data_IF_344388589145
#
_entry.id   IF_344388589145
#
_cell.length_a   1.000
_cell.length_b   1.000
_cell.length_c   1.000
_cell.angle_alpha   90.00
_cell.angle_beta   90.00
_cell.angle_gamma   90.00
#
_symmetry.space_group_name_H-M   'P 1'
#
loop_
_entity.id
_entity.type
_entity.pdbx_description
1 polymer ?
#
# COMPACT_ATOMS: atom_id res chain seq x y z
N UNK A 1 -29.92 0.12 27.82
CA UNK A 1 -29.52 -1.21 26.87
C UNK A 1 -28.90 -1.90 27.75
N UNK A 2 -28.69 -3.31 27.55
CA UNK A 2 -28.10 -4.39 28.76
C UNK A 2 -26.75 -4.71 27.90
N UNK A 3 -25.72 -4.57 29.03
CA UNK A 3 -23.82 -4.51 28.82
C UNK A 3 -23.76 -5.83 27.77
N UNK A 4 -24.37 -7.46 27.76
CA UNK A 4 -24.62 -8.75 26.69
C UNK A 4 -25.35 -7.78 25.65
N UNK A 5 -26.32 -7.23 25.25
CA UNK A 5 -26.32 -6.95 24.22
C UNK A 5 -25.41 -6.06 22.95
N UNK A 6 -24.94 -5.29 23.97
CA UNK A 6 -24.05 -4.75 23.23
C UNK A 6 -22.28 -5.22 23.18
N UNK A 7 -21.88 -6.23 23.78
CA UNK A 7 -21.04 -7.38 23.72
C UNK A 7 -21.06 -8.37 22.43
N UNK A 8 -22.56 -8.62 22.58
CA UNK A 8 -22.92 -9.69 21.21
C UNK A 8 -22.82 -8.32 19.79
N UNK A 9 -23.58 -7.84 19.85
CA UNK A 9 -23.09 -6.83 18.78
C UNK A 9 -21.80 -6.62 18.17
N UNK A 10 -20.93 -5.94 19.40
CA UNK A 10 -19.61 -5.77 18.58
C UNK A 10 -19.22 -7.10 18.13
N UNK A 11 -18.97 -8.46 19.11
CA UNK A 11 -18.41 -9.52 18.78
C UNK A 11 -18.66 -9.99 17.43
N UNK A 12 -20.54 -10.03 16.86
CA UNK A 12 -21.04 -10.57 15.54
C UNK A 12 -20.95 -9.38 14.37
N UNK A 13 -20.26 -8.20 14.95
CA UNK A 13 -20.14 -7.14 13.55
C UNK A 13 -17.87 -7.55 13.32
N UNK A 14 -17.48 -7.96 14.34
CA UNK A 14 -16.09 -7.50 14.37
C UNK A 14 -16.00 -9.30 13.56
N UNK A 15 -16.73 -10.44 14.12
CA UNK A 15 -16.63 -11.94 13.41
C UNK A 15 -16.61 -11.75 12.11
N UNK A 16 -17.72 -11.07 11.58
CA UNK A 16 -18.26 -10.62 10.18
C UNK A 16 -17.18 -10.21 9.05
N UNK A 17 -16.80 -9.18 9.49
CA UNK A 17 -15.34 -7.89 9.36
C UNK A 17 -13.77 -9.43 8.60
N UNK A 18 -13.90 -9.93 10.29
CA UNK A 18 -12.79 -10.46 10.58
C UNK A 18 -13.08 -11.84 9.39
N UNK A 19 -14.21 -12.12 9.35
CA UNK A 19 -14.42 -13.58 8.55
C UNK A 19 -14.30 -13.35 6.64
N UNK A 20 -14.59 -12.24 6.44
CA UNK A 20 -14.82 -11.37 5.19
C UNK A 20 -12.68 -10.90 4.96
N UNK A 21 -12.31 -10.71 5.85
CA UNK A 21 -10.93 -10.41 5.92
C UNK A 21 -9.79 -11.51 6.01
N UNK A 22 -10.34 -12.52 6.71
CA UNK A 22 -9.00 -13.80 6.77
C UNK A 22 -8.27 -14.25 6.11
N UNK A 23 -8.96 -14.56 5.19
CA UNK A 23 -8.32 -14.98 3.85
C UNK A 23 -7.54 -14.39 3.25
N UNK A 24 -7.36 -12.99 2.51
CA UNK A 24 -6.86 -12.29 2.02
C UNK A 24 -5.95 -11.87 2.69
N UNK A 25 -6.08 -11.75 4.46
CA UNK A 25 -4.82 -10.82 5.14
C UNK A 25 -3.73 -11.98 5.46
N UNK A 26 -4.39 -13.24 5.76
CA UNK A 26 -3.25 -14.31 5.85
C UNK A 26 -2.57 -14.93 4.53
N UNK A 27 -2.93 -14.63 3.27
CA UNK A 27 -2.37 -14.82 2.08
C UNK A 27 -1.49 -13.73 1.84
N UNK A 28 -1.68 -12.29 2.37
CA UNK A 28 -0.95 -11.32 2.22
C UNK A 28 0.56 -11.30 3.22
N UNK A 29 0.12 -11.76 4.20
CA UNK A 29 1.12 -12.14 5.34
C UNK A 29 2.08 -13.32 4.50
N UNK A 30 1.62 -14.31 4.24
CA UNK A 30 2.39 -15.50 3.95
C UNK A 30 3.25 -15.20 2.82
N UNK A 31 2.34 -14.36 1.39
CA UNK A 31 3.61 -13.93 0.75
C UNK A 31 4.37 -13.05 0.61
N UNK A 32 4.25 -11.96 1.87
CA UNK A 32 5.37 -11.01 2.21
C UNK A 32 5.91 -11.99 2.68
N UNK A 33 6.27 -12.77 3.79
CA UNK A 33 6.89 -13.90 4.94
C UNK A 33 8.13 -14.46 3.74
N UNK A 34 7.05 -15.34 2.80
CA UNK A 34 7.78 -15.92 1.82
C UNK A 34 8.93 -15.07 0.96
N UNK A 35 8.28 -13.82 0.52
CA UNK A 35 9.05 -12.94 -0.43
C UNK A 35 10.11 -12.55 0.41
N UNK A 36 9.99 -12.27 1.56
CA UNK A 36 11.10 -11.89 2.79
C UNK A 36 12.35 -12.83 2.63
N UNK A 37 11.82 -14.14 3.29
CA UNK A 37 12.87 -15.24 3.11
C UNK A 37 14.05 -15.27 2.22
N UNK A 38 13.43 -15.12 0.48
CA UNK A 38 13.87 -15.48 -0.23
C UNK A 38 14.77 -14.21 -0.34
N UNK A 39 14.84 -13.20 -0.30
CA UNK A 39 15.39 -12.48 -0.68
C UNK A 39 14.86 -11.30 -1.98
N UNK A 40 13.87 -12.04 -2.19
CA UNK A 40 13.28 -11.58 -3.75
C UNK A 40 12.76 -10.09 -3.47
N UNK A 41 12.19 -9.58 -2.30
CA UNK A 41 11.63 -7.96 -2.62
C UNK A 41 13.01 -6.95 -2.31
N UNK A 42 14.04 -7.72 -1.84
CA UNK A 42 15.12 -6.54 -2.03
C UNK A 42 16.18 -6.51 -4.01
N UNK A 43 15.60 -7.90 -4.39
CA UNK A 43 15.53 -7.80 -6.40
C UNK A 43 14.83 -7.21 -6.98
N UNK A 44 13.31 -6.86 -6.54
CA UNK A 44 12.13 -6.38 -6.98
C UNK A 44 12.90 -4.84 -6.58
N UNK A 45 13.13 -4.29 -5.58
CA UNK A 45 13.74 -2.97 -5.16
C UNK A 45 14.88 -2.44 -5.83
N UNK A 46 15.73 -3.69 -6.43
CA UNK A 46 16.88 -2.94 -7.04
C UNK A 46 16.69 -3.18 -8.50
N UNK A 47 15.46 -3.75 -9.11
CA UNK A 47 15.11 -3.63 -10.57
C UNK A 47 14.59 -2.28 -10.99
N UNK A 48 13.83 -1.94 -9.88
CA UNK A 48 12.65 -0.79 -9.95
C UNK A 48 13.61 0.59 -9.70
N UNK A 49 15.10 0.80 -9.10
CA UNK A 49 16.21 1.58 -8.62
C UNK A 49 16.95 1.24 -9.45
N UNK A 50 17.00 0.53 -10.89
CA UNK A 50 17.75 0.40 -12.09
C UNK A 50 16.65 1.06 -13.32
N UNK A 51 15.79 0.67 -12.86
CA UNK A 51 14.83 1.09 -13.79
C UNK A 51 14.09 2.72 -14.27
N UNK A 52 14.54 3.28 -13.08
CA UNK A 52 14.26 4.69 -12.58
C UNK A 52 15.26 5.70 -12.80
N UNK A 53 16.58 5.29 -13.16
CA UNK A 53 17.96 5.86 -13.19
C UNK A 53 17.77 7.23 -13.28
N UNK A 54 16.86 8.25 -13.90
CA UNK A 54 16.89 9.29 -14.14
C UNK A 54 16.01 10.32 -13.50
N UNK A 55 15.16 9.67 -12.85
CA UNK A 55 14.33 10.76 -11.49
C UNK A 55 13.73 10.15 -10.25
N UNK A 56 15.00 10.04 -9.37
CA UNK A 56 14.99 9.77 -8.21
C UNK A 56 14.02 10.19 -7.33
N UNK A 57 13.26 11.15 -7.37
CA UNK A 57 12.20 11.74 -6.43
C UNK A 57 11.12 11.08 -7.09
N UNK A 58 10.53 10.28 -7.98
CA UNK A 58 9.49 9.14 -8.37
C UNK A 58 9.68 7.67 -7.75
N UNK A 59 10.92 7.43 -7.12
CA UNK A 59 11.12 6.39 -6.89
C UNK A 59 10.54 6.05 -5.70
N UNK A 60 10.24 6.68 -4.68
CA UNK A 60 9.88 6.74 -3.01
C UNK A 60 8.16 5.89 -3.18
N UNK A 61 7.53 6.82 -4.24
CA UNK A 61 5.99 7.15 -4.10
C UNK A 61 5.85 5.85 -5.25
N UNK A 62 6.32 5.53 -6.40
CA UNK A 62 5.88 4.56 -7.20
C UNK A 62 6.47 3.12 -6.84
N UNK A 63 7.37 3.02 -5.90
CA UNK A 63 8.20 1.87 -5.42
C UNK A 63 6.81 1.59 -4.22
N UNK A 64 6.54 2.28 -3.60
CA UNK A 64 5.64 1.86 -2.19
C UNK A 64 4.44 1.43 -3.35
N UNK A 65 3.79 2.43 -4.28
CA UNK A 65 2.68 2.00 -5.02
C UNK A 65 2.60 0.75 -5.21
N UNK A 66 3.90 0.16 -6.32
CA UNK A 66 3.80 -1.25 -7.03
C UNK A 66 3.77 -2.27 -5.84
N UNK A 67 4.91 -2.39 -4.76
CA UNK A 67 5.31 -3.60 -4.17
C UNK A 67 3.99 -3.64 -3.10
N UNK A 68 3.04 -2.38 -2.59
CA UNK A 68 1.68 -2.59 -2.00
C UNK A 68 0.75 -3.68 -2.44
N UNK A 69 0.66 -3.91 -3.58
CA UNK A 69 -0.08 -4.45 -4.72
C UNK A 69 0.07 -6.00 -4.02
N UNK A 70 1.22 -6.68 -4.27
CA UNK A 70 1.23 -8.22 -4.21
C UNK A 70 1.59 -8.34 -2.48
N UNK A 71 2.23 -7.27 -1.63
CA UNK A 71 1.99 -7.31 -0.49
C UNK A 71 0.70 -7.42 0.51
N UNK A 72 -0.20 -7.16 -0.12
CA UNK A 72 -1.51 -6.76 0.18
C UNK A 72 -1.44 -5.77 1.69
N UNK A 73 -0.58 -5.12 1.98
CA UNK A 73 -0.33 -4.84 3.59
C UNK A 73 0.25 -3.54 3.06
N UNK A 74 -0.17 -2.37 3.40
CA UNK A 74 0.55 -1.11 3.31
C UNK A 74 1.69 -0.99 4.77
N UNK A 75 1.75 -1.50 5.65
CA UNK A 75 2.71 -0.70 6.76
C UNK A 75 3.97 -1.71 6.39
N UNK A 76 3.60 -3.15 5.60
CA UNK A 76 4.77 -4.18 5.76
C UNK A 76 5.76 -4.28 4.36
N UNK A 77 4.79 -3.28 3.22
CA UNK A 77 5.67 -2.97 2.18
C UNK A 77 6.69 -1.62 2.72
N UNK A 78 5.82 -0.53 3.23
CA UNK A 78 6.56 0.55 3.88
C UNK A 78 7.96 0.19 5.06
N UNK A 79 7.92 -0.97 5.83
CA UNK A 79 9.14 -1.25 6.86
C UNK A 79 9.74 -2.03 5.45
N UNK A 80 9.68 -2.79 4.68
CA UNK A 80 11.05 -3.30 4.14
C UNK A 80 11.00 -2.18 3.02
N UNK A 81 10.77 -1.45 2.58
CA UNK A 81 11.08 -0.54 1.59
C UNK A 81 12.09 0.82 2.23
N UNK A 82 11.81 1.46 3.45
CA UNK A 82 11.94 2.09 4.56
C UNK A 82 13.79 2.03 4.53
N UNK A 83 14.41 1.16 4.68
CA UNK A 83 16.04 1.38 4.84
C UNK A 83 16.62 1.59 2.96
N UNK A 84 15.57 1.13 1.82
CA UNK A 84 16.12 1.41 0.86
C UNK A 84 16.19 2.55 0.43
N UNK A 85 14.67 3.09 0.67
CA UNK A 85 14.89 4.67 0.74
C UNK A 85 15.39 5.82 1.08
N UNK A 86 16.05 4.85 2.33
CA UNK A 86 16.64 5.86 3.32
C UNK A 86 18.01 5.83 2.71
N UNK A 87 18.73 5.45 1.96
CA UNK A 87 19.59 4.30 1.41
C UNK A 87 19.76 5.68 0.44
N UNK A 88 18.84 5.57 -0.19
CA UNK A 88 18.49 6.37 -1.85
C UNK A 88 18.70 7.78 -1.44
N UNK A 89 17.77 7.84 -0.28
CA UNK A 89 17.99 9.69 -0.15
C UNK A 89 19.38 10.29 -0.16
N UNK A 90 20.22 9.20 0.99
CA UNK A 90 21.51 9.64 1.28
C UNK A 90 22.21 9.90 0.19
N UNK A 91 22.20 9.05 -1.00
CA UNK A 91 22.87 8.95 -2.26
C UNK A 91 22.49 10.42 -3.35
N UNK A 92 21.28 10.63 -3.00
CA UNK A 92 21.13 11.98 -3.84
C UNK A 92 20.93 13.22 -2.95
N UNK A 93 21.58 13.11 -1.63
CA UNK A 93 21.45 14.10 -1.14
C UNK A 93 20.21 14.70 -0.87
N UNK A 94 19.08 13.95 -0.50
CA UNK A 94 17.93 14.66 -0.65
C UNK A 94 17.38 14.44 1.24
N UNK A 95 16.33 14.71 1.31
CA UNK A 95 15.85 14.67 2.54
C UNK A 95 15.12 13.57 2.55
N UNK A 96 15.65 12.87 3.76
CA UNK A 96 14.80 11.38 4.08
C UNK A 96 13.42 11.35 4.40
N UNK A 97 13.25 11.82 5.19
CA UNK A 97 12.04 12.25 5.72
C UNK A 97 11.16 12.43 4.55
N UNK A 98 11.47 13.22 3.94
CA UNK A 98 10.39 13.77 2.09
C UNK A 98 10.37 12.37 1.31
N UNK A 99 11.56 11.79 1.14
CA UNK A 99 11.35 10.22 0.88
C UNK A 99 10.43 9.57 1.05
N UNK A 100 10.52 9.10 2.80
CA UNK A 100 9.68 8.24 3.44
C UNK A 100 8.75 8.63 3.25
N UNK A 101 8.14 10.47 3.47
CA UNK A 101 6.77 10.56 3.06
C UNK A 101 6.20 10.15 1.90
N UNK A 102 7.07 10.39 0.76
CA UNK A 102 6.41 9.89 -0.39
C UNK A 102 6.26 8.43 -1.15
N UNK A 103 7.18 7.45 -0.12
CA UNK A 103 6.89 6.21 0.49
C UNK A 103 5.22 6.06 1.12
N UNK A 104 5.32 6.50 1.72
CA UNK A 104 3.91 6.13 2.95
C UNK A 104 2.86 6.34 1.90
N UNK A 105 2.81 7.50 1.43
CA UNK A 105 1.67 7.95 0.81
C UNK A 105 1.43 7.41 -0.61
N UNK A 106 2.54 6.61 -1.25
CA UNK A 106 2.53 5.91 -2.21
C UNK A 106 2.37 4.42 -1.79
N UNK A 107 2.29 3.85 -0.59
CA UNK A 107 1.99 2.44 -0.21
C UNK A 107 0.11 2.80 0.30
N UNK A 108 -0.11 4.01 1.17
CA UNK A 108 -1.37 3.98 1.51
C UNK A 108 -2.72 4.15 0.23
N UNK A 109 -2.07 4.96 -0.98
CA UNK A 109 -2.95 5.26 -2.00
C UNK A 109 -3.24 3.24 -3.20
N UNK A 110 -1.79 2.82 -2.96
CA UNK A 110 -2.36 1.56 -3.57
C UNK A 110 -3.08 0.56 -2.88
N UNK A 111 -3.07 0.44 -1.67
CA UNK A 111 -3.92 -0.05 -0.59
C UNK A 111 -5.36 0.43 -0.45
N UNK A 112 -5.43 1.41 -0.46
CA UNK A 112 -6.70 1.98 -0.31
C UNK A 112 -7.83 1.60 -1.58
N UNK A 113 -7.03 1.76 -2.45
CA UNK A 113 -7.71 2.14 -3.99
C UNK A 113 -7.51 0.85 -5.11
N UNK A 114 -7.30 -0.27 -4.73
CA UNK A 114 -6.46 -0.99 -5.81
C UNK A 114 -7.35 -2.57 -5.25
N UNK A 115 -8.15 -3.36 -5.93
CA UNK A 115 -8.25 -4.39 -6.02
C UNK A 115 -6.96 -5.30 -6.04
N UNK A 116 -6.19 -6.34 -5.14
CA UNK A 116 -7.30 -7.27 -4.63
C UNK A 116 -7.49 -6.65 -2.96
N UNK A 117 -7.08 -5.05 -2.64
CA UNK A 117 -7.04 -4.72 -1.24
C UNK A 117 -8.03 -5.16 -0.63
N UNK A 118 -7.60 -5.60 0.77
CA UNK A 118 -8.92 -6.03 1.95
C UNK A 118 -9.85 -4.78 2.21
N UNK A 119 -9.29 -3.55 2.03
CA UNK A 119 -10.50 -2.64 1.99
C UNK A 119 -11.27 -2.46 0.82
N UNK A 120 -10.67 -2.93 -0.42
CA UNK A 120 -11.86 -2.72 -1.13
C UNK A 120 -12.63 -3.91 -0.92
N UNK A 121 -12.13 -4.84 -0.76
CA UNK A 121 -12.94 -6.09 -0.70
C UNK A 121 -14.04 -5.75 0.70
N UNK A 122 -14.07 -5.22 1.62
CA UNK A 122 -15.00 -5.28 2.25
C UNK A 122 -15.98 -4.01 2.19
N UNK A 123 -15.60 -3.01 1.01
CA UNK A 123 -16.71 -2.24 0.55
C UNK A 123 -17.25 -2.63 -0.84
N UNK A 124 -16.64 -3.79 -1.19
CA UNK A 124 -17.61 -4.45 -2.44
C UNK A 124 -18.68 -4.99 -2.12
N UNK A 125 -18.07 -6.11 -0.44
CA UNK A 125 -18.57 -6.91 -0.03
C UNK A 125 -20.43 -6.31 0.65
N UNK A 126 -19.95 -5.16 1.13
CA UNK A 126 -20.77 -4.50 2.13
C UNK A 126 -22.15 -3.58 1.13
N UNK A 127 -21.42 -3.29 -0.22
CA UNK A 127 -22.09 -2.42 -0.87
C UNK A 127 -23.19 -3.42 -1.90
N UNK A 128 -22.30 -4.63 -2.24
CA UNK A 128 -22.85 -5.87 -3.14
C UNK A 128 -22.79 -4.84 -4.25
N UNK A 129 -21.61 -4.97 -4.75
CA UNK A 129 -21.04 -4.21 -5.87
C UNK A 129 -20.03 -5.35 -6.63
N UNK A 130 -20.12 -5.62 -7.38
CA UNK A 130 -18.99 -6.28 -8.67
C UNK A 130 -17.49 -5.60 -8.21
N UNK A 131 -16.70 -6.59 -7.90
CA UNK A 131 -15.14 -5.47 -7.11
C UNK A 131 -14.33 -5.49 -8.65
N UNK A 132 -14.54 -5.59 -9.59
CA UNK A 132 -13.86 -5.19 -11.20
C UNK A 132 -14.59 -4.27 -11.62
N UNK A 133 -15.69 -3.60 -11.37
CA UNK A 133 -16.31 -2.66 -11.74
C UNK A 133 -15.86 -1.10 -10.82
N UNK A 134 -15.58 -1.62 -9.70
CA UNK A 134 -14.95 -0.82 -8.73
C UNK A 134 -13.55 -0.68 -9.28
N UNK A 135 -12.56 -1.51 -9.38
CA UNK A 135 -11.43 -1.69 -10.31
C UNK A 135 -11.39 -0.60 -11.62
N UNK A 136 -12.14 -0.14 -12.25
CA UNK A 136 -12.41 0.38 -13.01
C UNK A 136 -12.17 2.01 -12.41
N UNK A 137 -12.99 2.25 -11.87
CA UNK A 137 -12.99 3.39 -10.97
C UNK A 137 -12.39 3.83 -10.46
N UNK A 138 -11.69 2.79 -9.45
CA UNK A 138 -10.83 3.45 -8.65
C UNK A 138 -8.92 3.38 -8.94
N UNK A 139 -8.57 2.91 -10.00
CA UNK A 139 -7.43 3.04 -10.90
C UNK A 139 -7.53 4.48 -11.30
N UNK A 140 -8.08 5.21 -12.54
CA UNK A 140 -8.06 6.50 -12.27
C UNK A 140 -7.96 7.21 -11.32
N UNK A 141 -8.65 7.31 -10.33
CA UNK A 141 -8.67 7.94 -9.36
C UNK A 141 -7.19 7.39 -8.09
N UNK A 142 -7.34 6.38 -8.47
CA UNK A 142 -5.10 6.11 -7.49
C UNK A 142 -4.37 6.76 -8.52
N UNK A 143 -4.35 6.74 -9.80
CA UNK A 143 -3.22 7.44 -10.31
C UNK A 143 -3.39 8.79 -10.67
N UNK A 144 -4.75 9.40 -10.52
CA UNK A 144 -5.04 10.78 -10.20
C UNK A 144 -4.16 11.63 -8.94
N UNK A 145 -4.38 11.14 -7.69
CA UNK A 145 -4.09 11.06 -6.40
C UNK A 145 -2.30 11.03 -6.49
N UNK A 146 -1.90 9.83 -6.95
CA UNK A 146 -0.69 9.60 -7.32
C UNK A 146 0.04 10.72 -7.77
N UNK A 147 -0.18 11.42 -9.14
CA UNK A 147 -0.13 12.81 -9.82
C UNK A 147 0.05 13.92 -9.14
N UNK A 148 -1.42 13.85 -8.10
CA UNK A 148 -1.31 15.30 -7.52
C UNK A 148 -0.17 15.51 -6.26
N UNK A 149 -0.26 14.35 -5.52
CA UNK A 149 0.55 13.98 -4.27
C UNK A 149 2.48 14.03 -4.80
N UNK A 150 2.49 13.59 -5.57
CA UNK A 150 3.88 13.95 -6.57
C UNK A 150 4.22 15.12 -7.22
N UNK A 151 3.27 16.13 -7.44
CA UNK A 151 3.03 17.52 -7.49
C UNK A 151 3.04 18.18 -6.68
N UNK A 152 2.65 17.86 -5.78
CA UNK A 152 2.43 18.35 -4.54
C UNK A 152 3.73 18.51 -4.13
N UNK A 153 4.36 17.23 -3.56
CA UNK A 153 5.35 16.58 -2.76
C UNK A 153 6.96 17.74 -3.79
N UNK A 154 6.71 17.70 -5.55
CA UNK A 154 7.39 18.39 -6.49
C UNK A 154 7.66 20.08 -6.35
N UNK A 155 6.62 20.70 -5.57
CA UNK A 155 6.20 22.32 -5.41
C UNK A 155 7.09 22.33 -4.44
N UNK A 156 7.00 21.50 -2.89
CA UNK A 156 7.77 21.75 -1.88
C UNK A 156 9.27 21.33 -2.01
N UNK A 157 10.01 21.38 -3.15
CA UNK A 157 11.58 20.72 -3.47
C UNK A 157 12.07 21.95 -4.01
N UNK A 158 11.49 23.18 -4.58
CA UNK A 158 12.11 24.44 -4.49
C UNK A 158 12.04 25.23 -3.31
#
# INVERSE_FOLDING_TARGET
>A
MDYQSIILHITSGLGSIFSVLCIVIFSGVTIAEFSKRIKSIETIINDILRIFKGNYSFIPIFSGYLLSIPIMCCITAFVVLNPVIEGLALKVNASEKKFLYMLAIGTVISYNLIYPSPVILVITDTLDIDPLDTLKVSIPISVLLLAIFYYYMRMDIE
#
